data_IF_723482010785
#
_entry.id   IF_723482010785
#
_cell.length_a   1.000
_cell.length_b   1.000
_cell.length_c   1.000
_cell.angle_alpha   90.00
_cell.angle_beta   90.00
_cell.angle_gamma   90.00
#
_symmetry.space_group_name_H-M   'P 1'
#
loop_
_entity.id
_entity.type
_entity.pdbx_description
1 polymer ?
#
# COMPACT_ATOMS: atom_id res chain seq x y z
N UNK A 1 7.04 -0.05 9.09
CA UNK A 1 6.11 0.39 9.11
C UNK A 1 5.92 1.50 7.60
N UNK A 2 4.99 1.79 6.69
CA UNK A 2 5.02 2.19 5.47
C UNK A 2 5.09 3.52 5.43
N UNK A 3 6.05 4.43 5.11
CA UNK A 3 5.85 6.10 4.91
C UNK A 3 4.90 6.50 4.09
N UNK A 4 4.34 6.10 3.12
CA UNK A 4 3.13 6.40 2.37
C UNK A 4 1.64 6.41 3.35
N UNK A 5 1.53 4.89 3.70
CA UNK A 5 -0.49 4.32 3.68
C UNK A 5 0.45 4.24 5.80
N UNK A 6 1.39 4.01 6.48
CA UNK A 6 1.19 4.30 7.73
C UNK A 6 1.18 2.82 8.51
N UNK A 7 0.68 1.90 7.51
CA UNK A 7 0.37 0.36 7.79
C UNK A 7 1.88 -0.31 8.01
N UNK A 8 1.43 -0.86 9.19
CA UNK A 8 2.97 -2.11 8.95
C UNK A 8 3.31 -3.02 7.79
N UNK A 9 3.14 -2.75 6.92
CA UNK A 9 3.09 -3.72 5.66
C UNK A 9 4.15 -3.36 4.49
N UNK A 10 5.41 -2.55 5.05
CA UNK A 10 6.20 -2.07 4.15
C UNK A 10 7.38 -3.20 4.54
N UNK A 11 8.22 -4.01 3.33
CA UNK A 11 8.76 -5.21 3.07
C UNK A 11 10.16 -4.40 3.69
N UNK A 12 11.42 -4.82 3.88
CA UNK A 12 12.56 -4.42 4.43
C UNK A 12 13.81 -4.11 3.10
N UNK A 13 13.84 -5.78 2.75
CA UNK A 13 14.26 -6.56 1.86
C UNK A 13 14.57 -5.81 0.50
N UNK A 14 12.77 -6.21 0.12
CA UNK A 14 12.52 -5.86 -1.20
C UNK A 14 12.05 -4.46 -0.93
N UNK A 15 12.14 -3.71 -0.41
CA UNK A 15 12.04 -2.27 -0.41
C UNK A 15 10.24 -1.51 -0.55
N UNK A 16 9.26 -2.60 -1.08
CA UNK A 16 8.07 -2.60 -1.16
C UNK A 16 7.12 -3.01 0.07
N UNK A 17 5.80 -2.26 0.02
CA UNK A 17 4.61 -1.98 0.41
C UNK A 17 3.60 -2.48 -0.20
N UNK A 18 3.24 -4.60 1.09
CA UNK A 18 1.99 -5.01 0.30
C UNK A 18 0.68 -4.04 0.21
N UNK A 19 0.88 -3.12 1.06
CA UNK A 19 -0.86 -2.48 1.39
C UNK A 19 -0.44 -1.70 -0.10
N UNK A 20 -0.15 -0.68 0.29
CA UNK A 20 -0.01 0.95 -0.44
C UNK A 20 0.83 0.22 -2.25
N UNK A 21 1.40 -0.16 -2.33
CA UNK A 21 2.28 -0.56 -3.37
C UNK A 21 3.95 0.66 -3.00
N UNK A 22 4.30 1.29 -1.97
CA UNK A 22 4.74 2.22 -1.89
C UNK A 22 6.83 1.48 -2.05
N UNK A 23 7.42 2.31 -3.31
CA UNK A 23 8.69 1.13 -3.74
C UNK A 23 8.76 0.82 -4.58
N UNK A 24 7.30 -0.11 -4.80
CA UNK A 24 7.11 -0.28 -6.18
C UNK A 24 6.39 0.40 -7.57
N UNK A 25 5.62 1.10 -6.99
CA UNK A 25 5.05 1.97 -8.07
C UNK A 25 4.49 3.11 -7.41
N UNK A 26 4.78 4.73 -8.04
CA UNK A 26 3.75 5.97 -7.75
C UNK A 26 2.63 5.84 -7.23
N UNK A 27 1.66 5.30 -8.15
CA UNK A 27 0.79 4.74 -7.91
C UNK A 27 -0.25 3.86 -6.90
N UNK A 28 -1.26 4.43 -6.15
CA UNK A 28 -1.36 3.15 -5.03
C UNK A 28 -1.90 1.84 -6.14
N UNK A 29 -1.21 0.73 -5.39
CA UNK A 29 -1.82 -0.48 -5.44
C UNK A 29 -3.16 -0.95 -5.25
N UNK A 30 -4.05 -1.31 -6.46
CA UNK A 30 -5.43 -1.40 -6.52
C UNK A 30 -5.78 -2.93 -7.08
N UNK A 31 -6.50 -3.72 -6.92
CA UNK A 31 -7.07 -4.88 -7.70
C UNK A 31 -8.79 -4.82 -7.37
N UNK A 32 -9.09 -4.73 -8.20
CA UNK A 32 -10.79 -5.36 -8.83
C UNK A 32 -11.52 -5.69 -7.75
N UNK A 33 -10.65 -7.15 -7.25
CA UNK A 33 -11.38 -7.63 -6.42
C UNK A 33 -11.34 -7.66 -4.82
N UNK A 34 -10.75 -6.47 -4.51
CA UNK A 34 -9.72 -5.86 -2.80
C UNK A 34 -10.42 -4.99 -2.60
N UNK A 35 -10.99 -4.59 -1.81
CA UNK A 35 -11.40 -3.30 -1.07
C UNK A 35 -10.80 -3.08 0.09
N UNK A 36 -10.14 -2.18 -0.18
CA UNK A 36 -9.30 -1.82 0.97
C UNK A 36 -9.08 -0.07 1.67
N UNK A 37 -8.63 0.07 2.85
CA UNK A 37 -9.18 1.43 3.57
C UNK A 37 -7.66 1.41 3.44
N UNK A 38 -7.02 2.89 3.18
CA UNK A 38 -5.94 3.40 2.88
C UNK A 38 -5.95 4.99 3.25
N UNK A 39 -5.35 5.06 4.14
CA UNK A 39 -5.19 6.31 4.94
C UNK A 39 -6.41 6.93 5.19
N UNK A 40 -7.37 6.20 5.66
CA UNK A 40 -9.20 6.73 5.63
C UNK A 40 -9.57 6.81 4.35
N UNK A 41 -9.23 6.70 3.27
CA UNK A 41 -9.69 6.59 1.77
C UNK A 41 -10.25 4.96 1.58
N UNK A 42 -11.22 4.92 1.40
CA UNK A 42 -11.51 3.90 0.77
C UNK A 42 -11.44 3.38 -0.84
N UNK A 43 -10.26 2.77 -1.10
CA UNK A 43 -10.35 2.64 -2.76
C UNK A 43 -11.16 0.55 -2.78
N UNK A 44 -11.62 1.48 -3.75
CA UNK A 44 -12.45 0.54 -4.62
C UNK A 44 -11.42 -0.45 -5.76
#
# INVERSE_FOLDING_TARGET
RCRRCGRRAFHVRHKVCAACGFGASSKLRRYSWATKTLQRMRLK
#
